data_IF_579193458401
#
_entry.id   IF_579193458401
#
_cell.length_a   1.000
_cell.length_b   1.000
_cell.length_c   1.000
_cell.angle_alpha   90.00
_cell.angle_beta   90.00
_cell.angle_gamma   90.00
#
_symmetry.space_group_name_H-M   'P 1'
#
loop_
_entity.id
_entity.type
_entity.pdbx_description
1 polymer ?
#
# COMPACT_ATOMS: atom_id res chain seq x y z
N UNK A 1 -23.41 -0.11 -22.88
CA UNK A 1 -23.49 1.40 -22.71
C UNK A 1 -21.95 1.53 -23.01
N UNK A 2 -21.34 2.51 -23.98
CA UNK A 2 -20.10 3.37 -24.02
C UNK A 2 -19.97 3.70 -23.15
N UNK A 3 -18.91 4.19 -22.45
CA UNK A 3 -18.30 4.33 -21.36
C UNK A 3 -18.04 6.10 -21.65
N UNK A 4 -18.46 6.60 -21.15
CA UNK A 4 -18.82 8.61 -21.05
C UNK A 4 -17.54 8.82 -19.98
N UNK A 5 -16.37 9.90 -20.61
CA UNK A 5 -15.74 10.44 -20.18
C UNK A 5 -15.45 11.86 -19.59
N UNK A 6 -14.56 12.41 -18.75
CA UNK A 6 -14.23 13.91 -18.54
C UNK A 6 -13.72 14.23 -19.77
N UNK A 7 -13.89 15.63 -20.65
CA UNK A 7 -13.05 15.84 -21.91
C UNK A 7 -12.55 17.62 -21.42
N UNK A 8 -11.14 17.99 -21.87
CA UNK A 8 -10.97 19.14 -21.48
C UNK A 8 -10.66 19.92 -22.88
N UNK A 9 -11.29 20.35 -23.42
CA UNK A 9 -10.83 21.25 -24.91
C UNK A 9 -10.22 22.66 -24.57
N UNK A 10 -8.90 22.60 -25.16
CA UNK A 10 -8.22 23.96 -25.28
C UNK A 10 -8.14 24.73 -26.94
N UNK A 11 -8.33 25.56 -27.44
CA UNK A 11 -8.61 26.12 -28.58
C UNK A 11 -8.14 27.67 -28.40
N UNK A 12 -8.32 28.45 -29.44
CA UNK A 12 -7.99 29.65 -28.73
C UNK A 12 -9.60 30.87 -29.75
N UNK A 13 -9.48 30.00 -30.61
CA UNK A 13 -10.94 29.71 -31.04
C UNK A 13 -12.46 29.86 -30.51
N UNK A 14 -13.21 30.75 -30.58
CA UNK A 14 -14.42 30.37 -29.39
C UNK A 14 -16.00 29.52 -30.26
N UNK A 15 -15.51 29.41 -31.16
CA UNK A 15 -16.66 29.01 -32.17
C UNK A 15 -16.50 27.21 -32.90
N UNK A 16 -14.77 27.25 -32.39
CA UNK A 16 -14.41 25.53 -32.41
C UNK A 16 -14.61 25.00 -30.64
N UNK A 17 -14.87 25.75 -29.59
CA UNK A 17 -14.78 25.63 -28.33
C UNK A 17 -16.33 25.60 -28.43
N UNK A 18 -17.57 26.29 -29.21
CA UNK A 18 -18.37 26.29 -28.47
C UNK A 18 -19.28 24.99 -29.50
N UNK A 19 -18.72 24.80 -30.97
CA UNK A 19 -19.54 23.50 -31.60
C UNK A 19 -19.03 22.50 -31.00
N UNK A 20 -17.94 22.47 -30.70
CA UNK A 20 -17.01 21.25 -30.07
C UNK A 20 -18.04 20.92 -28.79
N UNK A 21 -18.64 21.69 -28.03
CA UNK A 21 -18.99 21.51 -26.43
C UNK A 21 -20.19 21.12 -27.31
N UNK A 22 -21.06 21.43 -28.53
CA UNK A 22 -22.26 21.32 -28.40
C UNK A 22 -22.75 19.80 -29.26
N UNK A 23 -21.54 19.89 -29.89
CA UNK A 23 -21.27 17.48 -30.88
C UNK A 23 -21.06 16.92 -29.51
N UNK A 24 -20.16 17.13 -28.73
CA UNK A 24 -19.91 16.18 -27.75
C UNK A 24 -20.65 16.02 -26.44
N UNK A 25 -21.78 17.22 -25.73
CA UNK A 25 -22.29 17.12 -25.18
C UNK A 25 -23.06 15.71 -24.60
N UNK A 26 -23.83 15.21 -25.91
CA UNK A 26 -24.73 14.22 -25.67
C UNK A 26 -23.55 12.85 -25.50
N UNK A 27 -22.43 12.66 -25.96
CA UNK A 27 -21.29 11.40 -25.25
C UNK A 27 -20.78 11.98 -24.19
N UNK A 28 -20.18 12.52 -23.82
CA UNK A 28 -19.51 12.92 -22.82
C UNK A 28 -20.20 12.88 -21.48
N UNK A 29 -19.30 12.22 -20.05
CA UNK A 29 -20.29 12.58 -18.87
C UNK A 29 -19.54 14.22 -18.53
N UNK A 30 -18.76 15.20 -19.22
CA UNK A 30 -18.31 16.34 -18.55
C UNK A 30 -17.62 16.99 -19.75
N UNK A 31 -17.84 18.00 -20.18
CA UNK A 31 -17.02 19.17 -21.02
C UNK A 31 -16.69 20.29 -20.13
N UNK A 32 -15.38 20.28 -20.14
CA UNK A 32 -14.64 21.70 -19.89
C UNK A 32 -13.83 22.38 -21.02
N UNK A 33 -14.05 23.24 -21.05
CA UNK A 33 -13.15 24.32 -22.60
C UNK A 33 -12.56 25.95 -22.22
N UNK A 34 -11.69 25.96 -22.52
CA UNK A 34 -10.88 26.95 -22.32
C UNK A 34 -10.00 27.53 -23.95
N UNK A 35 -10.17 28.66 -23.52
CA UNK A 35 -9.11 29.20 -24.84
C UNK A 35 -8.01 29.89 -24.19
N UNK A 36 -7.72 29.74 -22.95
CA UNK A 36 -6.73 30.29 -22.44
C UNK A 36 -6.05 28.85 -21.84
N UNK A 37 -4.26 28.46 -22.49
CA UNK A 37 -3.76 27.20 -22.21
C UNK A 37 -2.88 27.70 -20.59
N UNK A 38 -2.92 28.83 -20.33
CA UNK A 38 -2.51 28.93 -18.90
C UNK A 38 -2.58 28.13 -17.89
N UNK A 39 -4.44 28.04 -17.90
CA UNK A 39 -5.57 27.45 -17.10
C UNK A 39 -5.19 25.70 -16.85
N UNK A 40 -4.17 25.05 -17.93
CA UNK A 40 -4.32 23.89 -18.08
C UNK A 40 -4.03 23.22 -16.76
N UNK A 41 -2.68 23.85 -15.77
CA UNK A 41 -2.46 23.23 -14.89
C UNK A 41 -3.73 23.14 -13.92
N UNK A 42 -4.58 24.13 -13.85
CA UNK A 42 -6.02 24.49 -12.53
C UNK A 42 -6.60 23.30 -13.00
N UNK A 43 -7.02 23.32 -14.36
CA UNK A 43 -7.52 22.28 -14.85
C UNK A 43 -7.84 20.81 -14.58
N UNK A 44 -6.38 20.23 -14.98
CA UNK A 44 -5.88 18.61 -14.60
C UNK A 44 -5.84 18.95 -12.82
N UNK A 45 -5.62 19.74 -12.11
CA UNK A 45 -6.08 19.73 -10.49
C UNK A 45 -7.25 19.76 -9.88
N UNK A 46 -8.02 20.09 -10.74
CA UNK A 46 -9.37 20.31 -9.97
C UNK A 46 -10.41 19.50 -11.13
N UNK A 47 -10.67 19.28 -12.27
CA UNK A 47 -11.43 18.73 -12.75
C UNK A 47 -10.69 17.35 -13.22
N UNK A 48 -9.71 16.98 -13.07
CA UNK A 48 -8.59 15.62 -13.63
C UNK A 48 -9.34 15.13 -14.61
N UNK A 49 -9.33 15.72 -16.28
CA UNK A 49 -10.19 14.71 -17.62
C UNK A 49 -9.55 13.71 -17.98
N UNK A 50 -10.15 12.91 -18.11
CA UNK A 50 -9.77 11.54 -18.66
C UNK A 50 -9.08 11.97 -20.54
N UNK A 51 -9.36 12.98 -20.80
CA UNK A 51 -8.61 13.23 -21.97
C UNK A 51 -8.63 14.38 -22.50
N UNK A 52 -7.76 15.10 -22.84
CA UNK A 52 -7.21 16.65 -22.76
C UNK A 52 -7.50 16.95 -24.90
N UNK A 53 -8.29 17.13 -24.80
CA UNK A 53 -8.35 17.90 -26.89
C UNK A 53 -7.73 18.98 -26.41
N UNK A 54 -6.26 19.40 -27.51
CA UNK A 54 -5.25 20.50 -27.11
C UNK A 54 -5.32 20.88 -28.75
N UNK A 55 -5.55 22.53 -29.08
CA UNK A 55 -5.44 22.87 -30.30
C UNK A 55 -3.68 22.63 -30.49
N UNK A 56 -3.27 22.56 -31.86
CA UNK A 56 -1.71 22.88 -32.04
C UNK A 56 -1.06 23.88 -32.28
N UNK A 57 -2.07 24.70 -32.99
CA UNK A 57 -1.49 26.43 -33.35
C UNK A 57 -2.49 27.37 -32.58
N UNK A 58 -1.96 27.94 -31.85
CA UNK A 58 -2.74 29.59 -30.96
C UNK A 58 -1.83 30.63 -31.73
N UNK A 59 -2.85 31.70 -31.25
CA UNK A 59 -2.93 32.71 -31.81
C UNK A 59 -1.34 32.93 -32.08
N UNK A 60 0.04 33.23 -31.10
CA UNK A 60 0.97 33.45 -31.58
C UNK A 60 1.81 33.02 -32.12
N UNK A 61 1.85 31.41 -32.22
CA UNK A 61 2.48 30.69 -33.44
C UNK A 61 1.34 29.88 -34.10
N UNK A 62 0.53 30.94 -35.10
CA UNK A 62 -0.16 30.20 -35.80
C UNK A 62 0.68 29.23 -37.43
N UNK A 63 1.85 29.26 -37.28
CA UNK A 63 2.48 28.54 -37.92
C UNK A 63 3.54 27.41 -37.51
N UNK A 64 3.95 27.30 -37.15
CA UNK A 64 4.92 26.49 -36.54
C UNK A 64 4.87 25.15 -35.45
N UNK A 65 3.81 25.16 -34.94
CA UNK A 65 2.86 24.43 -33.59
C UNK A 65 3.78 24.49 -32.63
N UNK A 66 5.00 25.16 -32.39
CA UNK A 66 5.95 24.61 -31.44
C UNK A 66 5.16 25.05 -30.55
N UNK A 67 4.22 26.24 -29.73
CA UNK A 67 3.22 26.02 -28.72
C UNK A 67 2.54 24.88 -28.47
N UNK A 68 1.68 24.48 -29.34
CA UNK A 68 1.35 23.42 -28.73
C UNK A 68 1.84 22.48 -28.60
N UNK A 69 3.03 21.78 -28.63
CA UNK A 69 3.97 21.30 -28.38
C UNK A 69 4.51 21.18 -27.15
N UNK A 70 4.85 22.56 -26.74
CA UNK A 70 5.31 23.10 -25.13
C UNK A 70 4.37 22.86 -24.51
N UNK A 71 3.02 22.82 -24.99
CA UNK A 71 1.65 22.49 -23.71
C UNK A 71 2.04 21.29 -23.68
N UNK A 72 1.84 19.95 -24.33
CA UNK A 72 2.40 18.69 -24.35
C UNK A 72 2.86 18.81 -23.49
N UNK A 73 4.51 18.98 -23.52
CA UNK A 73 5.19 18.59 -22.82
C UNK A 73 5.03 19.07 -21.42
N UNK A 74 4.09 20.46 -20.95
CA UNK A 74 3.49 21.28 -19.54
C UNK A 74 2.66 19.88 -19.44
N UNK A 75 1.72 19.40 -20.24
CA UNK A 75 0.69 18.47 -19.62
C UNK A 75 1.34 17.25 -18.90
N UNK A 76 2.45 16.62 -19.84
CA UNK A 76 2.81 15.12 -19.59
C UNK A 76 3.96 15.29 -18.27
N UNK A 77 4.81 16.71 -18.31
CA UNK A 77 5.76 16.78 -16.74
C UNK A 77 4.41 16.65 -15.72
N UNK A 78 3.25 17.12 -15.77
CA UNK A 78 2.37 17.15 -14.32
C UNK A 78 1.56 15.80 -14.23
N UNK A 79 1.11 15.00 -15.15
CA UNK A 79 1.02 13.58 -15.40
C UNK A 79 1.33 13.14 -17.05
N UNK A 80 2.40 12.15 -16.34
CA UNK A 80 3.04 11.03 -17.37
C UNK A 80 2.49 10.41 -18.13
N UNK A 81 0.21 9.94 -17.34
CA UNK A 81 0.05 8.95 -17.98
C UNK A 81 -1.10 10.04 -18.94
N UNK A 82 -1.32 11.90 -18.62
CA UNK A 82 -1.79 12.00 -19.31
C UNK A 82 -2.66 11.51 -20.55
N UNK A 83 -3.92 11.82 -21.47
CA UNK A 83 -3.89 11.27 -22.48
C UNK A 83 -4.77 12.42 -23.39
N UNK A 84 -3.33 12.89 -24.03
CA UNK A 84 -3.38 14.32 -25.05
C UNK A 84 -3.81 14.02 -26.80
N UNK A 85 -5.01 14.55 -27.40
CA UNK A 85 -5.63 14.40 -28.54
C UNK A 85 -5.10 15.88 -29.46
N UNK A 86 -4.54 15.65 -30.33
CA UNK A 86 -3.87 17.19 -30.91
C UNK A 86 -5.22 17.63 -32.22
N UNK A 87 -5.58 18.61 -31.75
CA UNK A 87 -6.44 19.08 -33.00
C UNK A 87 -5.58 19.73 -34.12
N UNK A 88 -5.87 19.09 -35.36
CA UNK A 88 -4.55 19.79 -36.26
C UNK A 88 -5.04 20.38 -37.91
N UNK A 89 -5.05 21.34 -38.44
CA UNK A 89 -4.95 21.83 -39.99
C UNK A 89 -4.65 20.88 -40.82
N UNK A 90 -5.67 20.36 -41.75
CA UNK A 90 -5.97 19.31 -42.65
C UNK A 90 -4.09 18.75 -43.66
N UNK A 91 -3.33 19.96 -43.74
CA UNK A 91 -2.29 19.90 -44.49
C UNK A 91 -1.15 19.54 -43.42
N UNK A 92 -1.30 18.98 -42.07
CA UNK A 92 0.05 19.13 -41.27
C UNK A 92 0.15 17.85 -40.79
N UNK A 93 0.82 16.86 -41.92
CA UNK A 93 0.46 15.51 -41.45
C UNK A 93 1.89 15.62 -40.72
N UNK A 94 2.70 16.51 -40.90
CA UNK A 94 4.48 16.37 -40.38
C UNK A 94 4.15 16.75 -38.90
N UNK A 95 3.70 17.67 -38.61
CA UNK A 95 3.06 18.10 -37.25
C UNK A 95 2.20 17.38 -36.58
N UNK A 96 1.99 16.96 -37.57
CA UNK A 96 0.75 15.46 -36.17
C UNK A 96 2.11 14.15 -35.97
N UNK A 97 2.72 13.83 -36.97
CA UNK A 97 3.92 12.71 -36.94
C UNK A 97 5.09 13.42 -35.36
N UNK A 98 5.19 14.32 -35.47
CA UNK A 98 5.95 15.69 -34.17
C UNK A 98 5.44 15.39 -32.97
N UNK A 99 3.91 15.35 -32.84
CA UNK A 99 2.96 15.51 -31.64
C UNK A 99 2.96 14.75 -31.17
N UNK A 100 2.66 12.97 -32.12
CA UNK A 100 3.21 11.57 -31.40
C UNK A 100 4.31 11.24 -30.75
N UNK A 101 5.24 11.66 -31.82
CA UNK A 101 6.55 11.13 -31.02
C UNK A 101 6.74 12.47 -29.84
N UNK A 102 6.06 13.62 -29.50
CA UNK A 102 6.42 14.32 -28.80
C UNK A 102 5.46 13.58 -27.00
N UNK A 103 4.88 12.08 -27.59
CA UNK A 103 4.23 11.95 -26.26
C UNK A 103 2.52 12.26 -26.35
N UNK A 104 1.92 12.72 -27.37
CA UNK A 104 0.23 12.97 -27.72
C UNK A 104 -0.06 11.73 -27.93
N UNK A 105 -1.38 11.08 -27.47
CA UNK A 105 -1.95 10.04 -27.70
C UNK A 105 -2.62 9.93 -29.47
N UNK A 106 -2.80 10.62 -30.16
CA UNK A 106 -3.36 10.88 -30.95
C UNK A 106 -3.65 12.37 -31.70
N UNK A 107 -4.40 12.14 -33.12
CA UNK A 107 -4.55 13.76 -33.21
C UNK A 107 -5.87 13.98 -34.53
N UNK A 108 -6.29 14.50 -34.48
CA UNK A 108 -7.76 14.85 -35.15
C UNK A 108 -7.64 16.14 -36.18
N UNK A 109 -7.85 15.91 -37.32
CA UNK A 109 -7.62 16.61 -38.37
C UNK A 109 -9.32 17.92 -38.46
N UNK A 110 -9.00 19.89 -38.70
CA UNK A 110 -9.87 20.13 -38.62
C UNK A 110 -9.57 20.27 -40.14
N UNK A 111 -11.33 20.47 -41.00
CA UNK A 111 -12.66 19.80 -40.36
C UNK A 111 -13.05 18.54 -39.49
N UNK A 112 -13.25 18.46 -38.84
CA UNK A 112 -13.56 16.66 -38.37
C UNK A 112 -14.62 16.30 -39.06
N UNK A 113 -14.24 15.37 -39.32
CA UNK A 113 -15.44 14.31 -39.06
C UNK A 113 -16.25 13.81 -37.90
N UNK A 114 -17.69 13.59 -37.70
CA UNK A 114 -18.23 13.34 -36.65
C UNK A 114 -17.64 12.12 -36.09
N UNK A 115 -18.12 10.75 -36.85
CA UNK A 115 -17.80 9.58 -36.68
C UNK A 115 -16.36 9.58 -36.27
N UNK A 116 -15.49 10.08 -36.78
CA UNK A 116 -13.88 9.69 -36.34
C UNK A 116 -13.36 10.53 -35.44
N UNK A 117 -13.85 12.00 -35.08
CA UNK A 117 -13.78 12.43 -33.57
C UNK A 117 -14.62 11.37 -32.62
N UNK A 118 -15.77 11.02 -32.76
CA UNK A 118 -16.03 10.51 -31.80
C UNK A 118 -15.41 8.95 -31.44
N UNK A 119 -15.06 8.39 -32.75
CA UNK A 119 -14.19 7.00 -32.41
C UNK A 119 -12.84 7.09 -31.60
N UNK A 120 -12.12 8.12 -32.38
CA UNK A 120 -10.95 8.81 -31.54
C UNK A 120 -11.06 9.15 -30.08
N UNK A 121 -12.30 9.61 -29.63
CA UNK A 121 -12.00 10.34 -28.40
C UNK A 121 -12.44 9.01 -27.67
N UNK A 122 -13.59 8.18 -28.23
CA UNK A 122 -13.96 7.16 -27.42
C UNK A 122 -12.78 5.95 -26.95
N UNK A 123 -11.79 6.12 -28.09
CA UNK A 123 -10.87 5.19 -27.85
C UNK A 123 -9.76 5.64 -26.98
N UNK A 124 -9.81 6.90 -26.83
CA UNK A 124 -9.23 7.81 -25.86
C UNK A 124 -9.27 7.61 -24.31
N UNK A 125 -10.38 7.86 -24.29
CA UNK A 125 -11.39 7.62 -22.65
C UNK A 125 -10.96 6.15 -22.27
N UNK A 126 -11.58 4.99 -23.33
CA UNK A 126 -10.59 3.64 -22.76
C UNK A 126 -9.21 3.60 -22.24
N UNK A 127 -8.06 4.46 -23.30
CA UNK A 127 -6.88 4.09 -22.60
C UNK A 127 -6.97 5.26 -21.31
N UNK A 128 -7.09 5.98 -21.23
CA UNK A 128 -7.30 6.70 -19.88
C UNK A 128 -7.44 6.14 -18.52
N UNK A 129 -8.70 5.61 -18.95
CA UNK A 129 -9.04 4.76 -17.82
C UNK A 129 -8.41 3.10 -17.42
N UNK A 130 -8.21 2.60 -18.64
CA UNK A 130 -7.04 1.65 -18.31
C UNK A 130 -5.57 1.47 -17.47
N UNK A 131 -5.17 3.14 -18.12
CA UNK A 131 -4.24 3.58 -17.69
C UNK A 131 -4.14 3.99 -15.89
N UNK A 132 -5.82 4.02 -15.72
CA UNK A 132 -5.65 4.91 -14.50
C UNK A 132 -5.89 3.58 -13.62
N UNK A 133 -6.48 2.34 -13.82
CA UNK A 133 -6.88 1.27 -13.37
C UNK A 133 -5.83 0.73 -13.00
N UNK A 134 -4.72 0.54 -14.30
CA UNK A 134 -3.29 0.18 -13.87
C UNK A 134 -2.65 0.22 -12.56
N UNK A 135 -2.62 2.18 -12.98
CA UNK A 135 -1.86 2.89 -11.80
C UNK A 135 -2.48 2.71 -10.22
N UNK A 136 -3.93 2.74 -9.97
CA UNK A 136 -4.84 2.03 -8.88
C UNK A 136 -3.83 1.11 -8.53
N UNK A 137 -3.86 -0.48 -9.19
CA UNK A 137 -3.65 -1.71 -9.08
C UNK A 137 -1.93 -1.75 -8.53
N UNK A 138 -1.00 -0.84 -9.47
CA UNK A 138 0.34 -0.16 -8.82
C UNK A 138 0.90 -0.16 -7.98
N UNK A 139 -0.78 0.98 -6.86
CA UNK A 139 -0.39 1.26 -6.35
C UNK A 139 -0.81 0.38 -4.84
N UNK A 140 -1.83 0.01 -5.30
CA UNK A 140 -2.61 -1.29 -4.17
C UNK A 140 -1.49 -2.06 -3.89
N UNK A 141 -0.85 -2.75 -4.94
CA UNK A 141 0.40 -3.46 -5.03
C UNK A 141 2.01 -3.20 -4.23
N UNK A 142 1.64 -1.78 -4.79
CA UNK A 142 3.04 -1.05 -3.97
C UNK A 142 2.42 -0.56 -2.52
N UNK A 143 1.29 -0.91 -1.87
CA UNK A 143 0.88 -0.40 -0.26
C UNK A 143 0.99 -1.88 0.34
N UNK A 144 0.70 -2.94 -0.71
CA UNK A 144 0.62 -4.31 0.11
C UNK A 144 2.42 -5.03 0.02
N UNK A 145 3.31 -4.04 -0.60
CA UNK A 145 4.80 -4.83 -0.66
C UNK A 145 5.67 -4.10 0.82
N UNK A 146 5.04 -3.44 1.23
CA UNK A 146 5.42 -3.10 2.61
C UNK A 146 6.39 -1.85 2.51
N UNK A 147 7.02 -1.31 3.78
CA UNK A 147 8.22 0.15 3.83
C UNK A 147 9.08 -1.14 3.35
N UNK A 148 9.89 -0.84 2.61
CA UNK A 148 11.21 -1.10 1.93
C UNK A 148 12.73 -0.43 2.81
N UNK A 149 11.58 0.42 3.74
CA UNK A 149 12.64 0.76 5.28
C UNK A 149 13.19 -0.36 5.53
N UNK A 150 14.66 -0.59 5.93
CA UNK A 150 15.26 -1.72 6.81
C UNK A 150 14.55 -1.62 8.15
N UNK A 151 13.72 -2.51 8.68
CA UNK A 151 13.25 -2.50 10.11
C UNK A 151 14.35 -2.52 11.07
N UNK A 152 14.34 -1.76 11.88
CA UNK A 152 15.60 -1.91 13.04
C UNK A 152 14.99 -2.20 14.26
N UNK A 153 15.02 -3.64 14.41
CA UNK A 153 15.37 -3.92 15.83
C UNK A 153 16.33 -3.55 16.89
N UNK A 154 15.83 -3.15 17.20
CA UNK A 154 17.26 -2.61 18.87
C UNK A 154 17.26 -3.18 19.57
N UNK A 155 18.53 -3.34 20.29
CA UNK A 155 19.41 -3.93 20.89
C UNK A 155 20.65 -4.80 20.79
N UNK A 156 21.02 -4.59 21.38
CA UNK A 156 22.58 -4.93 21.52
C UNK A 156 23.10 -6.38 22.95
N UNK A 157 22.40 -6.71 23.52
CA UNK A 157 22.26 -7.30 24.56
C UNK A 157 22.54 -8.79 23.86
N UNK A 158 23.34 -9.46 24.29
CA UNK A 158 23.51 -10.77 23.93
C UNK A 158 22.64 -11.69 23.75
N UNK A 159 21.38 -11.58 24.22
CA UNK A 159 20.37 -12.08 23.85
C UNK A 159 19.50 -11.57 22.57
N UNK A 160 19.42 -10.31 22.54
CA UNK A 160 18.99 -9.61 21.33
C UNK A 160 20.00 -9.85 19.88
N UNK A 161 21.42 -10.12 20.26
CA UNK A 161 22.44 -10.56 19.08
C UNK A 161 21.98 -11.75 18.74
N UNK A 162 21.71 -12.90 19.71
CA UNK A 162 21.14 -14.03 19.67
C UNK A 162 19.74 -13.82 18.43
N UNK A 163 19.01 -13.43 19.00
CA UNK A 163 17.81 -13.37 18.07
C UNK A 163 18.08 -12.41 16.46
N UNK A 164 18.91 -11.66 16.51
CA UNK A 164 19.31 -11.43 15.37
C UNK A 164 19.77 -12.46 14.14
N UNK A 165 21.08 -12.93 14.75
CA UNK A 165 21.87 -13.54 13.79
C UNK A 165 20.76 -15.19 13.42
N UNK A 166 19.67 -15.45 14.61
CA UNK A 166 18.57 -16.58 13.70
C UNK A 166 17.86 -15.94 12.80
N UNK A 167 17.33 -14.68 13.11
CA UNK A 167 16.82 -14.20 11.78
C UNK A 167 17.54 -14.01 10.41
N UNK A 168 18.91 -13.64 10.46
CA UNK A 168 19.73 -13.45 9.12
C UNK A 168 19.64 -15.52 8.96
N UNK A 169 20.14 -16.10 9.88
CA UNK A 169 20.24 -17.80 9.06
C UNK A 169 18.54 -18.00 8.83
N UNK A 170 17.52 -17.62 9.38
CA UNK A 170 16.48 -18.18 8.70
C UNK A 170 15.51 -17.73 7.76
N UNK A 171 16.20 -16.46 7.29
CA UNK A 171 15.72 -15.88 6.11
C UNK A 171 15.73 -16.10 5.45
N UNK A 172 16.71 -16.90 4.31
CA UNK A 172 17.11 -17.49 3.42
C UNK A 172 16.39 -18.76 3.38
N UNK A 173 15.31 -19.23 3.87
CA UNK A 173 14.31 -20.27 4.17
C UNK A 173 12.92 -20.05 4.10
N UNK A 174 12.24 -20.80 3.38
CA UNK A 174 10.81 -20.85 2.88
C UNK A 174 10.19 -21.99 4.20
N UNK A 175 10.92 -21.70 5.03
CA UNK A 175 10.36 -22.82 6.38
C UNK A 175 9.39 -22.01 6.62
N UNK A 176 8.63 -22.15 7.95
CA UNK A 176 7.20 -22.24 7.76
C UNK A 176 8.15 -21.73 9.80
N UNK A 177 7.86 -20.36 10.14
CA UNK A 177 8.42 -19.64 11.35
C UNK A 177 6.96 -19.48 12.31
N UNK A 178 7.70 -20.42 13.73
CA UNK A 178 6.39 -19.17 14.89
C UNK A 178 7.65 -18.54 15.70
N UNK A 179 7.05 -17.67 15.78
CA UNK A 179 7.66 -16.31 16.62
C UNK A 179 7.05 -16.72 18.03
N UNK A 180 7.89 -16.77 19.35
CA UNK A 180 7.34 -16.58 20.50
C UNK A 180 7.89 -15.70 21.24
N UNK A 181 7.26 -14.80 22.22
CA UNK A 181 7.51 -13.91 23.16
C UNK A 181 6.04 -12.86 23.69
N UNK A 182 6.43 -12.36 24.60
CA UNK A 182 5.74 -11.19 25.35
C UNK A 182 4.94 -10.23 24.21
N UNK A 183 3.83 -9.85 24.78
CA UNK A 183 3.27 -8.83 23.94
C UNK A 183 4.13 -7.67 24.21
N UNK A 184 4.50 -6.64 23.57
CA UNK A 184 5.03 -5.57 22.96
C UNK A 184 6.60 -6.01 22.97
N UNK A 185 7.18 -7.12 22.85
CA UNK A 185 8.67 -7.29 22.40
C UNK A 185 8.94 -7.28 21.49
N UNK A 186 8.15 -6.77 19.92
CA UNK A 186 9.00 -6.35 18.64
C UNK A 186 8.75 -7.98 17.70
N UNK A 187 7.99 -8.98 18.00
CA UNK A 187 7.66 -10.09 17.02
C UNK A 187 6.83 -9.14 15.82
N UNK A 188 6.21 -8.36 15.68
CA UNK A 188 6.05 -7.44 14.29
C UNK A 188 7.51 -7.37 13.58
N UNK A 189 8.06 -6.61 14.33
CA UNK A 189 9.52 -5.91 13.54
C UNK A 189 10.22 -7.30 13.38
N UNK A 190 10.73 -8.65 14.18
CA UNK A 190 11.22 -9.62 13.78
C UNK A 190 10.58 -10.51 12.59
N UNK A 191 9.52 -10.58 12.14
CA UNK A 191 8.43 -11.27 11.40
C UNK A 191 8.74 -9.71 9.55
N UNK A 192 8.94 -8.70 10.01
CA UNK A 192 9.18 -7.47 8.94
C UNK A 192 10.84 -7.75 8.82
N UNK A 193 12.06 -8.06 9.27
CA UNK A 193 13.29 -8.52 9.61
C UNK A 193 13.83 -9.73 8.70
N UNK A 194 12.52 -10.68 8.66
CA UNK A 194 12.70 -12.35 8.18
C UNK A 194 12.43 -11.98 6.96
N UNK A 195 11.14 -10.99 5.93
CA UNK A 195 11.03 -11.23 5.11
C UNK A 195 11.85 -9.70 4.53
N UNK A 196 12.40 -8.84 4.95
CA UNK A 196 13.63 -8.06 4.16
C UNK A 196 14.85 -8.32 3.85
N UNK A 197 15.38 -9.53 4.60
CA UNK A 197 16.04 -10.38 4.44
C UNK A 197 16.41 -11.66 3.07
N UNK A 198 14.90 -11.88 3.21
CA UNK A 198 14.84 -13.27 2.55
C UNK A 198 14.30 -13.09 0.96
N UNK A 199 14.91 -14.17 0.08
CA UNK A 199 14.32 -14.02 -1.54
C UNK A 199 12.88 -13.79 -1.71
N UNK A 200 12.28 -13.42 -0.72
CA UNK A 200 10.60 -12.54 -1.14
C UNK A 200 10.60 -11.19 -0.99
N UNK A 201 11.70 -10.69 -0.82
CA UNK A 201 11.99 -9.08 0.03
C UNK A 201 11.21 -8.25 -1.15
N UNK A 202 11.08 -8.47 -2.31
CA UNK A 202 10.22 -7.77 -3.52
C UNK A 202 9.26 -7.77 -3.37
N UNK A 203 8.22 -9.23 -2.86
CA UNK A 203 7.02 -9.66 -2.93
C UNK A 203 5.96 -9.38 -1.56
N UNK A 204 4.92 -9.26 -2.00
CA UNK A 204 3.74 -9.05 -1.00
C UNK A 204 4.13 -9.41 0.42
N UNK A 205 3.71 -8.62 1.07
CA UNK A 205 3.91 -8.91 3.09
C UNK A 205 2.39 -8.33 3.44
N UNK A 206 1.90 -9.48 3.74
CA UNK A 206 0.47 -9.39 4.57
C UNK A 206 0.48 -9.41 5.69
N UNK A 207 0.25 -8.62 6.84
CA UNK A 207 0.16 -9.02 8.18
C UNK A 207 -1.05 -8.71 8.07
N UNK A 208 -1.16 -9.92 9.48
CA UNK A 208 -3.11 -10.01 10.17
C UNK A 208 -2.67 -10.69 11.26
N UNK A 209 -3.24 -9.24 12.17
CA UNK A 209 -3.37 -9.63 13.60
C UNK A 209 -5.16 -10.38 13.91
N UNK A 210 -4.75 -11.42 14.18
CA UNK A 210 -5.70 -12.42 14.44
C UNK A 210 -6.37 -12.16 15.78
N UNK A 211 -5.82 -11.30 16.04
CA UNK A 211 -7.02 -11.08 17.82
C UNK A 211 -7.61 -9.84 17.58
N UNK A 212 -7.42 -9.12 16.04
CA UNK A 212 -8.38 -7.62 16.23
C UNK A 212 -9.51 -8.31 14.96
N UNK A 213 -9.46 -9.55 14.32
CA UNK A 213 -10.29 -9.43 13.67
C UNK A 213 -11.75 -10.36 14.07
N UNK A 214 -12.90 -10.13 14.07
CA UNK A 214 -14.15 -10.85 14.84
C UNK A 214 -14.30 -12.29 14.24
N UNK A 215 -14.74 -13.10 15.50
CA UNK A 215 -14.85 -14.39 14.64
C UNK A 215 -15.23 -14.82 13.11
N UNK A 216 -17.04 -14.02 13.26
CA UNK A 216 -17.54 -14.26 12.61
C UNK A 216 -17.05 -14.06 10.89
N UNK A 217 -15.81 -12.96 10.45
CA UNK A 217 -15.38 -12.45 9.09
C UNK A 217 -13.65 -13.14 9.21
N UNK A 218 -13.29 -13.96 10.30
CA UNK A 218 -12.23 -14.88 10.13
C UNK A 218 -12.12 -15.40 8.19
N UNK A 219 -13.10 -16.31 8.17
CA UNK A 219 -13.39 -17.14 6.61
C UNK A 219 -13.21 -16.53 5.90
N UNK A 220 -14.12 -15.50 5.80
CA UNK A 220 -14.40 -14.25 4.75
C UNK A 220 -13.32 -13.33 4.25
N UNK A 221 -12.47 -12.83 5.43
CA UNK A 221 -10.90 -12.12 5.41
C UNK A 221 -10.07 -12.96 4.76
N UNK A 222 -9.86 -14.32 5.61
CA UNK A 222 -8.43 -15.57 5.26
C UNK A 222 -8.89 -15.77 3.99
N UNK A 223 -9.34 -16.19 3.94
CA UNK A 223 -9.96 -17.30 2.42
C UNK A 223 -10.71 -16.54 1.21
N UNK A 224 -11.40 -15.60 1.44
CA UNK A 224 -12.07 -14.53 1.00
C UNK A 224 -13.81 -15.34 0.44
N UNK A 225 -14.16 -14.45 -0.52
CA UNK A 225 -15.52 -15.25 -0.77
C UNK A 225 -16.14 -15.08 -2.00
N UNK A 226 -16.76 -15.40 -3.07
CA UNK A 226 -17.63 -15.73 -3.94
C UNK A 226 -18.82 -14.65 -3.85
N UNK A 227 -19.40 -14.03 -5.38
CA UNK A 227 -20.64 -13.23 -5.10
C UNK A 227 -21.39 -13.96 -4.67
N UNK A 228 -22.38 -13.86 -3.94
CA UNK A 228 -23.38 -14.77 -3.71
C UNK A 228 -23.09 -15.45 -2.21
N UNK A 229 -22.24 -15.59 -2.19
CA UNK A 229 -22.05 -16.18 -0.68
C UNK A 229 -22.56 -16.12 0.49
N UNK A 230 -23.03 -14.67 0.80
CA UNK A 230 -23.80 -14.51 2.22
C UNK A 230 -24.61 -13.10 1.54
N UNK A 231 -25.45 -12.34 2.13
CA UNK A 231 -26.48 -11.43 1.97
C UNK A 231 -26.09 -10.12 1.32
N UNK A 232 -24.75 -9.86 1.66
CA UNK A 232 -24.20 -8.67 1.41
C UNK A 232 -22.87 -8.55 -0.07
N UNK A 233 -22.64 -10.40 -0.03
CA UNK A 233 -21.71 -10.46 -1.14
C UNK A 233 -21.74 -9.43 -2.63
N UNK A 234 -21.80 -8.72 -2.83
CA UNK A 234 -22.49 -8.28 -4.08
C UNK A 234 -21.22 -8.17 -5.17
N UNK A 235 -20.08 -8.19 -4.96
CA UNK A 235 -18.63 -8.86 -5.72
C UNK A 235 -17.92 -9.60 -5.02
N UNK A 236 -17.39 -10.69 -5.45
CA UNK A 236 -16.37 -11.74 -5.05
C UNK A 236 -14.89 -10.65 -4.71
N UNK A 237 -14.55 -11.13 -3.23
CA UNK A 237 -13.41 -10.29 -3.08
C UNK A 237 -12.39 -11.73 -3.04
N UNK A 238 -10.41 -11.63 -2.90
CA UNK A 238 -9.69 -12.11 -2.94
C UNK A 238 -9.56 -12.29 -1.30
N UNK A 239 -9.52 -13.26 -0.51
CA UNK A 239 -8.82 -13.25 0.72
C UNK A 239 -7.02 -12.99 0.95
N UNK A 240 -6.93 -13.26 2.21
CA UNK A 240 -5.49 -12.38 2.81
C UNK A 240 -4.65 -13.63 2.06
N UNK A 241 -4.75 -15.09 1.67
CA UNK A 241 -3.98 -15.74 2.01
C UNK A 241 -3.84 -16.42 0.23
N UNK A 242 -5.03 -15.46 -0.24
CA UNK A 242 -5.00 -15.37 -1.88
C UNK A 242 -3.46 -14.59 -2.00
N UNK A 243 -3.85 -13.14 -1.63
CA UNK A 243 -3.61 -11.65 -1.75
C UNK A 243 -1.63 -12.35 -1.80
N UNK A 244 -1.53 -12.85 -0.75
CA UNK A 244 -0.11 -13.14 -0.01
C UNK A 244 0.62 -14.27 -1.18
N UNK A 245 -0.23 -14.85 -1.95
CA UNK A 245 0.55 -15.47 -3.16
C UNK A 245 1.69 -15.32 -3.50
N UNK A 246 2.73 -16.05 -3.88
CA UNK A 246 3.95 -15.29 -4.21
C UNK A 246 5.36 -14.96 -2.93
N UNK A 247 4.39 -13.97 -1.72
CA UNK A 247 5.16 -13.83 -1.02
C UNK A 247 4.88 -13.80 0.30
N UNK A 248 4.94 -13.14 1.44
CA UNK A 248 4.61 -13.58 2.84
C UNK A 248 3.73 -13.32 3.61
N UNK A 249 3.02 -14.41 4.07
CA UNK A 249 1.52 -14.17 5.18
C UNK A 249 2.44 -13.94 6.19
N UNK A 250 2.29 -13.17 7.72
CA UNK A 250 2.44 -12.97 9.10
C UNK A 250 1.09 -12.91 9.56
N UNK A 251 1.13 -13.98 10.23
CA UNK A 251 -0.48 -14.46 11.18
C UNK A 251 0.13 -13.88 12.85
N UNK A 252 -0.28 -13.05 13.31
CA UNK A 252 0.20 -12.68 14.92
C UNK A 252 -1.09 -13.34 15.74
N UNK A 253 -0.93 -13.50 16.83
CA UNK A 253 -1.64 -14.08 17.58
C UNK A 253 -2.55 -15.33 17.26
N UNK A 254 -1.49 -16.16 16.68
CA UNK A 254 -2.39 -17.46 16.41
C UNK A 254 -2.55 -18.70 17.13
N UNK A 255 -2.67 -17.78 18.54
CA UNK A 255 -3.02 -18.76 20.02
C UNK A 255 -4.89 -18.82 19.92
N UNK A 256 -5.12 -17.22 19.33
CA UNK A 256 -6.76 -16.82 19.53
C UNK A 256 -7.35 -17.18 18.40
N UNK A 257 -6.81 -18.38 17.21
CA UNK A 257 -8.11 -18.78 16.43
C UNK A 257 -8.82 -19.92 17.05
N UNK A 258 -10.09 -20.30 17.01
CA UNK A 258 -11.18 -20.90 16.97
C UNK A 258 -10.40 -22.42 16.03
N UNK A 259 -10.97 -23.72 16.80
CA UNK A 259 -10.86 -24.93 16.68
C UNK A 259 -11.37 -25.27 14.85
N UNK A 260 -12.18 -24.54 14.62
CA UNK A 260 -13.48 -24.90 12.96
C UNK A 260 -11.79 -24.34 12.07
N UNK A 261 -11.51 -23.07 12.50
CA UNK A 261 -10.51 -21.82 11.86
C UNK A 261 -9.34 -22.77 11.81
N UNK A 262 -8.71 -23.23 12.73
CA UNK A 262 -7.24 -23.93 12.50
C UNK A 262 -6.98 -25.40 11.46
N UNK A 263 -8.73 -26.19 11.78
CA UNK A 263 -8.69 -27.14 10.40
C UNK A 263 -8.50 -26.42 9.31
N UNK A 264 -9.07 -25.40 9.04
CA UNK A 264 -8.99 -24.54 7.71
C UNK A 264 -7.78 -24.35 7.40
N UNK A 265 -6.65 -23.53 8.62
CA UNK A 265 -6.12 -22.95 7.87
C UNK A 265 -4.86 -24.20 7.51
N UNK A 266 -4.93 -25.12 8.68
CA UNK A 266 -4.11 -26.75 8.72
C UNK A 266 -4.33 -27.14 7.04
N UNK A 267 -5.23 -27.34 6.31
CA UNK A 267 -5.63 -27.45 5.07
C UNK A 267 -5.40 -26.70 3.99
N UNK A 268 -5.51 -25.17 4.06
CA UNK A 268 -4.56 -24.39 3.17
C UNK A 268 -2.93 -24.66 3.11
N UNK A 269 -2.27 -24.59 4.25
CA UNK A 269 -1.25 -25.19 4.34
C UNK A 269 -0.53 -26.26 3.95
N UNK A 270 -1.51 -27.45 4.48
CA UNK A 270 -0.76 -28.53 3.70
C UNK A 270 -0.91 -28.97 2.47
N UNK A 271 -1.92 -28.61 1.65
CA UNK A 271 -2.87 -28.38 0.32
C UNK A 271 -1.93 -27.88 -0.28
N UNK A 272 -1.74 -26.56 0.01
CA UNK A 272 -1.46 -25.21 -0.63
C UNK A 272 -2.54 -25.05 -1.17
N UNK A 273 -3.61 -24.91 -1.02
CA UNK A 273 -4.93 -24.50 -2.21
C UNK A 273 -5.71 -24.16 -1.01
N UNK A 274 -6.56 -23.09 -1.38
CA UNK A 274 -7.83 -22.43 -0.52
C UNK A 274 -8.71 -22.49 -1.49
N UNK A 275 -10.33 -22.16 -0.42
CA UNK A 275 -11.41 -22.45 -1.83
C UNK A 275 -12.27 -20.77 -0.91
N UNK A 276 -12.58 -20.04 -1.28
CA UNK A 276 -13.42 -18.81 -1.25
C UNK A 276 -14.31 -19.25 -0.87
N UNK A 277 -15.39 -18.97 -0.13
CA UNK A 277 -16.76 -19.15 0.39
C UNK A 277 -18.05 -19.22 -0.59
N UNK A 278 -18.79 -19.57 -0.50
CA UNK A 278 -19.55 -20.42 -1.66
C UNK A 278 -18.82 -20.39 -3.06
N UNK A 279 -17.10 -20.80 -3.08
CA UNK A 279 -17.12 -21.59 -4.59
C UNK A 279 -16.76 -23.00 -4.28
N UNK A 280 -17.03 -23.73 -5.26
CA UNK A 280 -16.33 -24.87 -5.35
C UNK A 280 -14.65 -25.29 -5.95
N UNK A 281 -14.62 -24.33 -6.72
CA UNK A 281 -12.98 -24.43 -7.06
C UNK A 281 -11.84 -24.33 -6.24
N UNK A 282 -10.59 -25.05 -5.96
CA UNK A 282 -9.71 -24.50 -4.97
C UNK A 282 -8.73 -23.94 -5.95
N UNK A 283 -7.93 -22.81 -5.04
CA UNK A 283 -7.27 -21.88 -5.87
C UNK A 283 -5.68 -22.43 -5.13
N UNK A 284 -4.47 -22.44 -6.17
CA UNK A 284 -3.37 -23.23 -5.32
C UNK A 284 -2.40 -21.48 -4.76
N UNK A 285 -2.11 -21.53 -3.84
CA UNK A 285 -1.19 -20.51 -3.20
C UNK A 285 0.20 -21.07 -3.13
N UNK A 286 1.18 -20.07 -3.17
CA UNK A 286 2.36 -20.18 -2.66
C UNK A 286 2.74 -19.37 -1.95
N UNK A 287 2.89 -19.64 -0.31
CA UNK A 287 3.25 -18.46 0.52
C UNK A 287 4.11 -19.22 1.40
N UNK A 288 4.91 -18.51 2.05
CA UNK A 288 5.70 -17.83 3.25
C UNK A 288 4.85 -18.09 4.27
N UNK A 289 5.07 -18.69 5.20
CA UNK A 289 4.50 -18.62 6.72
C UNK A 289 4.99 -17.90 7.77
N UNK A 290 4.63 -16.82 8.63
CA UNK A 290 5.22 -16.19 9.39
C UNK A 290 4.09 -16.83 10.57
N UNK A 291 4.32 -17.21 12.17
CA UNK A 291 3.57 -17.21 12.77
C UNK A 291 4.03 -16.06 14.00
N UNK A 292 2.98 -15.74 14.62
CA UNK A 292 3.49 -15.27 16.33
C UNK A 292 2.48 -14.97 17.29
N UNK A 293 2.63 -15.29 18.78
CA UNK A 293 1.94 -15.42 19.41
C UNK A 293 2.44 -14.94 21.23
N UNK A 294 2.04 -15.21 21.86
CA UNK A 294 2.58 -14.66 22.95
C UNK A 294 2.18 -15.69 23.77
N UNK A 295 0.86 -16.92 24.04
CA UNK A 295 0.61 -18.00 24.32
C UNK A 295 1.43 -19.02 24.48
N UNK A 296 0.89 -19.87 25.33
CA UNK A 296 2.10 -21.39 25.32
C UNK A 296 1.09 -22.23 24.86
N UNK A 297 1.48 -22.15 23.01
CA UNK A 297 0.91 -23.65 22.16
C UNK A 297 0.69 -24.78 23.07
N UNK A 298 1.44 -25.42 23.89
CA UNK A 298 1.93 -26.70 24.08
C UNK A 298 0.37 -26.93 25.17
N UNK A 299 0.46 -25.76 25.82
CA UNK A 299 -0.26 -25.78 27.10
C UNK A 299 -2.13 -25.20 26.06
N UNK A 300 -1.90 -24.95 25.62
CA UNK A 300 -3.64 -24.92 24.98
C UNK A 300 -3.48 -26.14 24.33
N UNK A 301 -2.78 -27.19 23.36
CA UNK A 301 -3.04 -28.49 23.55
C UNK A 301 -3.28 -29.34 24.06
N UNK A 302 -2.74 -29.19 25.00
CA UNK A 302 -3.06 -29.89 26.44
C UNK A 302 -4.51 -29.86 26.74
N UNK A 303 -4.75 -28.47 26.51
CA UNK A 303 -6.43 -28.17 27.30
C UNK A 303 -7.32 -28.02 26.13
N UNK A 304 -7.05 -28.81 24.86
CA UNK A 304 -7.64 -29.01 23.64
C UNK A 304 -8.14 -27.70 22.84
N UNK A 305 -7.31 -26.89 23.36
CA UNK A 305 -8.11 -25.63 22.19
C UNK A 305 -7.11 -25.20 21.32
N UNK A 306 -6.37 -25.89 21.01
CA UNK A 306 -5.43 -25.69 20.08
C UNK A 306 -4.85 -27.19 19.63
N UNK A 307 -5.17 -27.44 17.76
CA UNK A 307 -4.66 -28.80 17.55
C UNK A 307 -3.34 -28.75 16.94
N UNK A 308 -3.23 -29.76 17.24
CA UNK A 308 -1.52 -31.01 18.17
C UNK A 308 -1.48 -30.86 16.48
N UNK A 309 -1.79 -31.58 15.22
CA UNK A 309 -1.15 -31.45 13.66
C UNK A 309 -1.21 -29.95 12.98
N UNK A 310 -2.04 -28.54 13.45
CA UNK A 310 -1.51 -27.46 13.39
C UNK A 310 -0.36 -26.83 13.58
N UNK A 311 -0.22 -27.09 14.80
CA UNK A 311 0.95 -26.63 15.80
C UNK A 311 2.79 -27.18 15.34
N UNK A 312 2.35 -28.85 14.94
CA UNK A 312 3.82 -29.21 13.86
C UNK A 312 3.49 -28.54 12.47
N UNK A 313 3.00 -28.15 11.87
CA UNK A 313 3.19 -27.31 10.44
C UNK A 313 2.99 -26.40 10.66
N UNK A 314 2.92 -25.13 11.72
CA UNK A 314 3.42 -24.31 11.94
C UNK A 314 4.83 -23.55 12.63
N UNK A 315 5.53 -24.97 13.40
CA UNK A 315 6.44 -24.68 13.94
C UNK A 315 7.79 -25.35 13.62
N UNK A 316 8.02 -25.38 12.14
CA UNK A 316 8.89 -25.53 11.44
C UNK A 316 9.98 -25.08 12.26
N UNK A 317 10.19 -24.03 12.34
CA UNK A 317 11.51 -23.34 13.23
C UNK A 317 11.01 -22.26 14.30
N UNK A 318 11.40 -22.52 15.48
CA UNK A 318 10.85 -21.04 16.40
C UNK A 318 11.97 -20.26 16.49
N UNK A 319 11.27 -18.77 17.01
CA UNK A 319 12.34 -17.63 17.11
C UNK A 319 11.40 -16.98 18.25
N UNK A 320 12.33 -16.91 19.77
CA UNK A 320 12.09 -16.73 20.82
C UNK A 320 12.61 -15.44 21.04
N UNK A 321 11.43 -14.59 20.75
CA UNK A 321 12.16 -12.78 21.84
C UNK A 321 11.92 -12.64 22.97
N UNK A 322 13.36 -12.17 23.52
CA UNK A 322 13.20 -12.29 25.36
C UNK A 322 11.94 -11.24 25.46
N UNK A 323 11.62 -11.42 26.71
CA UNK A 323 11.02 -9.67 27.50
C UNK A 323 12.01 -9.02 27.67
N UNK A 324 11.53 -7.82 27.62
CA UNK A 324 12.34 -6.54 27.75
C UNK A 324 13.31 -6.31 28.80
N UNK A 325 12.76 -7.43 30.25
CA UNK A 325 13.68 -7.18 31.76
C UNK A 325 14.81 -7.95 31.51
N UNK A 326 15.02 -8.92 30.72
CA UNK A 326 15.82 -10.04 30.12
C UNK A 326 16.97 -9.70 29.04
N UNK A 327 16.90 -7.86 28.47
CA UNK A 327 17.71 -7.21 27.69
C UNK A 327 18.67 -6.35 28.25
N UNK A 328 18.74 -6.47 29.75
CA UNK A 328 19.95 -5.48 30.37
C UNK A 328 19.53 -4.12 29.94
N UNK A 329 20.97 -3.30 29.46
CA UNK A 329 20.75 -1.79 28.99
C UNK A 329 20.14 -1.71 27.54
N UNK A 330 19.64 -2.76 27.10
CA UNK A 330 19.01 -2.39 25.84
C UNK A 330 17.71 -1.14 26.22
N UNK A 331 17.40 -1.53 27.33
CA UNK A 331 16.16 -0.71 27.97
C UNK A 331 16.69 1.05 27.72
N UNK A 332 17.63 1.06 28.32
CA UNK A 332 18.39 2.78 27.85
C UNK A 332 18.35 3.00 26.73
N UNK A 333 19.16 1.94 25.62
CA UNK A 333 19.22 2.36 24.46
C UNK A 333 17.72 2.71 23.21
N UNK A 334 16.91 1.77 23.96
CA UNK A 334 15.72 1.62 23.08
C UNK A 334 14.88 3.36 23.97
N UNK A 335 15.14 3.46 25.28
CA UNK A 335 14.33 4.92 25.59
C UNK A 335 15.39 5.97 25.23
N UNK A 336 16.31 6.13 24.71
CA UNK A 336 17.07 6.91 24.28
C UNK A 336 16.35 7.16 22.44
N UNK A 337 16.97 6.11 21.93
CA UNK A 337 15.94 5.64 20.66
C UNK A 337 14.61 6.66 20.51
N UNK A 338 13.73 6.23 21.90
CA UNK A 338 12.44 7.16 21.64
C UNK A 338 12.37 8.25 22.00
N UNK A 339 13.23 8.95 23.06
CA UNK A 339 13.26 10.13 23.29
C UNK A 339 13.59 11.25 22.08
N UNK A 340 14.36 10.17 20.91
CA UNK A 340 15.36 10.69 19.59
C UNK A 340 14.03 11.20 18.94
N UNK A 341 13.47 10.26 18.96
CA UNK A 341 11.98 10.20 17.90
C UNK A 341 10.98 11.68 18.49
N UNK A 342 10.91 11.46 19.65
CA UNK A 342 9.99 12.50 20.27
C UNK A 342 10.16 13.69 20.07
N UNK A 343 11.65 13.71 20.46
CA UNK A 343 12.39 15.11 20.04
C UNK A 343 12.05 16.11 18.86
N UNK A 344 12.14 14.77 17.60
CA UNK A 344 12.42 15.41 16.26
C UNK A 344 10.54 15.47 16.08
N UNK A 345 9.47 14.92 16.69
CA UNK A 345 7.95 15.01 16.64
C UNK A 345 7.47 15.96 17.22
N UNK A 346 8.00 16.76 18.25
CA UNK A 346 7.51 17.33 19.33
C UNK A 346 8.36 18.67 19.67
N UNK A 347 9.65 18.89 18.85
CA UNK A 347 10.84 20.09 18.02
C UNK A 347 11.27 20.31 19.74
N UNK A 348 11.37 19.32 20.27
CA UNK A 348 12.28 19.52 22.25
C UNK A 348 13.44 19.30 22.10
N UNK A 349 14.31 19.81 22.88
CA UNK A 349 15.56 19.14 23.16
C UNK A 349 15.90 18.44 24.15
N UNK A 350 15.42 17.49 25.11
CA UNK A 350 15.45 16.27 25.75
C UNK A 350 17.06 15.64 25.36
N UNK A 351 17.92 16.38 26.67
CA UNK A 351 19.44 16.05 26.33
C UNK A 351 19.63 14.66 26.60
N UNK A 352 18.55 13.57 27.61
CA UNK A 352 19.34 12.78 28.40
C UNK A 352 18.46 12.13 29.65
N UNK A 353 19.26 11.38 30.00
CA UNK A 353 18.54 10.94 31.55
C UNK A 353 19.01 10.83 32.38
N UNK A 354 18.59 11.51 33.82
CA UNK A 354 19.22 11.40 35.03
C UNK A 354 19.80 9.95 35.37
N UNK A 355 20.65 9.88 36.51
CA UNK A 355 21.22 8.68 37.12
C UNK A 355 19.64 7.96 37.72
N UNK A 356 19.40 9.03 38.30
CA UNK A 356 17.57 8.42 39.03
C UNK A 356 16.89 7.31 38.08
N UNK A 357 16.70 8.10 37.08
CA UNK A 357 15.49 8.04 35.89
C UNK A 357 16.57 6.73 35.54
N UNK A 358 17.87 6.57 34.78
CA UNK A 358 18.06 5.49 34.63
C UNK A 358 18.33 4.22 35.59
N UNK A 359 18.19 4.51 36.72
CA UNK A 359 17.90 3.28 37.91
C UNK A 359 16.55 2.64 37.84
N UNK A 360 15.55 3.56 37.69
CA UNK A 360 13.99 3.15 37.95
C UNK A 360 14.15 2.48 36.53
N UNK A 361 14.39 2.71 35.50
CA UNK A 361 14.01 1.95 34.15
C UNK A 361 14.69 0.71 33.87
N UNK A 362 16.22 0.23 34.58
CA UNK A 362 16.62 -0.81 34.82
C UNK A 362 15.81 -2.02 35.80
N UNK A 363 15.59 -1.28 36.82
CA UNK A 363 14.45 -2.35 37.85
C UNK A 363 13.12 -2.35 37.85
N UNK A 364 12.50 -2.01 36.73
CA UNK A 364 11.32 -1.98 36.75
C UNK A 364 11.22 -3.50 35.62
N UNK A 365 9.83 -3.88 35.64
CA UNK A 365 9.63 -5.37 35.17
C UNK A 365 9.48 -5.00 33.73
N UNK A 366 9.14 -4.50 33.49
CA UNK A 366 8.27 -3.82 32.31
C UNK A 366 7.25 -4.92 31.42
N UNK A 367 6.28 -5.27 32.41
CA UNK A 367 5.35 -6.15 31.64
C UNK A 367 4.61 -6.36 30.37
N UNK A 368 4.61 -4.34 29.45
CA UNK A 368 4.23 -4.52 28.71
C UNK A 368 5.35 -4.04 27.76
N UNK A 369 6.66 -4.53 28.06
CA UNK A 369 8.03 -4.65 27.39
C UNK A 369 7.99 -3.57 26.27
N UNK A 370 8.61 -3.18 25.40
CA UNK A 370 8.80 -2.67 24.26
C UNK A 370 8.04 -1.02 24.12
N UNK A 371 6.72 -2.18 23.85
CA UNK A 371 5.19 -1.04 23.67
C UNK A 371 4.87 -0.08 24.99
N UNK A 372 5.52 -0.78 26.21
CA UNK A 372 4.89 0.10 27.12
C UNK A 372 6.21 0.87 27.65
N UNK A 373 7.42 0.66 27.61
CA UNK A 373 8.18 1.59 27.61
C UNK A 373 8.47 2.68 26.68
N UNK A 374 7.71 2.86 24.98
CA UNK A 374 7.32 3.77 23.98
C UNK A 374 6.28 4.45 24.83
N UNK A 375 5.43 4.22 25.30
CA UNK A 375 4.07 4.70 25.80
C UNK A 375 4.55 5.38 27.11
N UNK A 376 5.47 5.30 28.16
CA UNK A 376 5.91 5.57 28.91
C UNK A 376 6.88 6.73 28.88
N UNK A 377 7.68 6.91 27.74
CA UNK A 377 8.69 7.86 27.61
C UNK A 377 7.63 9.32 26.46
N UNK A 378 6.67 8.70 26.06
CA UNK A 378 5.87 9.64 25.20
C UNK A 378 5.79 11.00 26.09
N UNK A 379 4.70 10.82 27.25
CA UNK A 379 4.23 11.89 27.85
C UNK A 379 5.21 12.63 28.46
N UNK A 380 6.51 11.95 29.25
CA UNK A 380 7.71 12.79 29.28
C UNK A 380 8.15 13.74 28.25
N UNK A 381 7.95 13.81 27.27
CA UNK A 381 8.03 14.63 26.58
C UNK A 381 7.15 16.18 25.94
N UNK A 382 5.88 15.68 26.52
CA UNK A 382 4.54 16.49 26.47
C UNK A 382 4.85 17.05 27.88
N UNK A 383 4.96 17.12 29.29
CA UNK A 383 4.70 17.13 30.42
C UNK A 383 5.65 18.65 30.52
N UNK A 384 7.01 18.69 29.99
CA UNK A 384 7.73 19.22 30.28
C UNK A 384 7.16 21.45 29.66
N UNK A 385 5.89 20.69 28.62
CA UNK A 385 5.15 22.22 28.47
C UNK A 385 4.50 22.88 29.44
N UNK A 386 4.11 21.99 30.27
CA UNK A 386 3.31 22.57 31.70
C UNK A 386 4.15 23.12 32.50
N UNK A 387 5.57 23.13 32.84
CA UNK A 387 6.00 23.38 33.76
C UNK A 387 6.90 24.99 33.47
N UNK A 388 7.09 25.16 32.29
CA UNK A 388 7.45 26.67 31.73
C UNK A 388 6.37 27.60 31.76
N UNK A 389 4.98 27.50 31.62
CA UNK A 389 4.44 28.45 31.97
C UNK A 389 3.14 29.19 32.95
N UNK A 390 3.76 28.78 33.85
CA UNK A 390 3.71 29.14 35.36
C UNK A 390 4.42 29.54 36.20
N UNK A 391 5.60 31.07 35.84
CA UNK A 391 5.77 31.70 36.93
C UNK A 391 5.73 33.32 36.32
#
# INVERSE_FOLDING_TARGET
>A
MEEKGKILIIDDNEDVLFALNLLLEPYMEQIRVTTQPSRITHFMTTFHPDVILLDMNFQRDAISGQEGLDYLKQILHLDPQAVVVFMTAYADTDKAVQAIKAGATDFISKPWEKEKLLATLSSAVKLSRSRQEVGRLQNEVQALKGDDTLPELIGNSPAMQKVKETIYKLSDTDANLLILGENGTGKDLAARMLRFFSPRREQVFIPIDLGSIPEQLFESELFGYEKGAFTDARKAKPGRMETASGGTLFLDEIGNLSLPMQAKLLTAIEKQCITRLGAVSPIHIDVRLICATNANLHQLVAEGKFRQDLLYRINTVELHIPPLRERGEDILLLTMHFLSQYNRKYRKEIKGLTREAKNKLLKYEWPGNVRELQHTVEPVSYTHLRAHETV
#
